data_IF_778147543939
#
_entry.id   IF_778147543939
#
_cell.length_a   1.000
_cell.length_b   1.000
_cell.length_c   1.000
_cell.angle_alpha   90.00
_cell.angle_beta   90.00
_cell.angle_gamma   90.00
#
_symmetry.space_group_name_H-M   'P 1'
#
loop_
_entity.id
_entity.type
_entity.pdbx_description
1 polymer ?
#
# COMPACT_ATOMS: atom_id res chain seq x y z
N UNK A 1 -5.40 19.18 -15.18
CA UNK A 1 -6.97 18.69 -14.83
C UNK A 1 -7.02 19.77 -13.67
N UNK A 2 -8.78 20.29 -13.82
CA UNK A 2 -8.77 21.56 -12.51
C UNK A 2 -8.86 20.30 -11.25
N UNK A 3 -9.33 21.61 -10.36
CA UNK A 3 -9.35 20.99 -8.62
C UNK A 3 -10.58 20.34 -8.66
N UNK A 4 -10.96 19.31 -8.23
CA UNK A 4 -12.00 18.28 -7.45
C UNK A 4 -12.52 19.05 -6.70
N UNK A 5 -13.89 19.22 -7.26
CA UNK A 5 -15.10 19.66 -5.96
C UNK A 5 -15.20 18.29 -4.76
N UNK A 6 -16.01 19.11 -3.84
CA UNK A 6 -16.14 18.21 -2.83
C UNK A 6 -16.99 17.04 -2.81
N UNK A 7 -17.87 17.17 -3.80
CA UNK A 7 -18.44 16.10 -4.18
C UNK A 7 -18.07 14.99 -4.65
N UNK A 8 -16.97 15.23 -5.94
CA UNK A 8 -16.19 14.51 -6.70
C UNK A 8 -14.93 13.79 -6.14
N UNK A 9 -14.63 14.28 -4.96
CA UNK A 9 -13.83 13.90 -3.97
C UNK A 9 -14.38 12.79 -2.69
N UNK A 10 -15.34 13.37 -2.14
CA UNK A 10 -16.59 12.27 -1.82
C UNK A 10 -16.62 11.07 -2.52
N UNK A 11 -17.28 10.91 -4.04
CA UNK A 11 -17.57 9.94 -5.09
C UNK A 11 -16.72 9.19 -5.19
N UNK A 12 -15.35 9.78 -5.45
CA UNK A 12 -13.73 8.90 -5.57
C UNK A 12 -13.49 8.12 -4.10
N UNK A 13 -13.90 8.65 -3.29
CA UNK A 13 -13.53 8.10 -1.82
C UNK A 13 -14.50 6.60 -1.14
N UNK A 14 -15.96 6.90 -2.00
CA UNK A 14 -17.09 5.95 -2.06
C UNK A 14 -16.40 4.75 -2.87
N UNK A 15 -15.77 4.95 -4.08
CA UNK A 15 -15.32 4.33 -5.32
C UNK A 15 -13.87 3.05 -4.45
N UNK A 16 -13.02 4.07 -3.78
CA UNK A 16 -11.84 3.49 -3.12
C UNK A 16 -12.08 2.89 -2.11
N UNK A 17 -13.42 3.01 -1.09
CA UNK A 17 -14.14 2.12 0.21
C UNK A 17 -14.37 1.15 -0.60
N UNK A 18 -15.15 0.85 -1.76
CA UNK A 18 -15.37 -0.68 -2.30
C UNK A 18 -13.93 -1.33 -2.87
N UNK A 19 -13.00 -1.03 -2.94
CA UNK A 19 -11.92 -1.36 -3.28
C UNK A 19 -11.69 -1.35 -4.91
N UNK A 20 -12.15 -0.32 -5.53
CA UNK A 20 -12.30 0.17 -7.27
C UNK A 20 -11.21 1.04 -7.14
N UNK A 21 -10.26 0.38 -7.75
CA UNK A 21 -9.26 1.53 -8.53
C UNK A 21 -9.42 1.85 -9.61
N UNK A 22 -9.41 3.50 -10.01
CA UNK A 22 -9.43 4.51 -11.29
C UNK A 22 -8.71 5.53 -11.64
N UNK A 23 -7.97 5.64 -12.94
CA UNK A 23 -7.61 7.15 -13.08
C UNK A 23 -8.65 7.96 -13.68
N UNK A 24 -8.09 9.09 -13.32
CA UNK A 24 -9.03 10.30 -13.35
C UNK A 24 -8.69 11.00 -15.28
N UNK A 25 -9.50 11.51 -15.51
CA UNK A 25 -9.59 11.97 -16.73
C UNK A 25 -10.29 12.96 -16.84
N UNK A 26 -10.28 14.54 -17.49
CA UNK A 26 -10.59 16.18 -18.03
C UNK A 26 -11.07 15.71 -19.53
N UNK A 27 -11.93 15.78 -19.95
CA UNK A 27 -11.88 15.74 -21.83
C UNK A 27 -12.26 17.22 -21.72
N UNK A 28 -11.79 17.93 -22.79
CA UNK A 28 -11.75 19.49 -23.02
C UNK A 28 -12.94 19.71 -23.71
N UNK A 29 -12.87 20.75 -24.08
CA UNK A 29 -14.52 21.18 -25.16
C UNK A 29 -13.10 20.75 -26.59
N UNK A 30 -12.52 21.13 -26.83
CA UNK A 30 -11.83 20.71 -28.45
C UNK A 30 -11.71 19.21 -27.96
N UNK A 31 -11.64 19.05 -26.84
CA UNK A 31 -11.02 17.23 -27.20
C UNK A 31 -12.39 16.64 -26.95
N UNK A 32 -13.52 16.76 -26.80
CA UNK A 32 -14.62 16.01 -27.41
C UNK A 32 -15.26 16.40 -28.74
N UNK A 33 -14.59 17.68 -29.07
CA UNK A 33 -15.31 18.28 -30.45
C UNK A 33 -14.36 17.56 -31.77
N UNK A 34 -13.19 17.24 -31.18
CA UNK A 34 -11.87 16.32 -32.20
C UNK A 34 -12.15 15.00 -31.91
N UNK A 35 -12.66 14.47 -30.97
CA UNK A 35 -12.39 12.69 -30.54
C UNK A 35 -11.36 12.65 -30.10
N UNK A 36 -10.51 13.52 -29.26
CA UNK A 36 -9.37 13.05 -29.26
C UNK A 36 -8.87 13.82 -27.76
N UNK A 37 -8.22 12.98 -26.86
CA UNK A 37 -7.12 13.73 -25.42
C UNK A 37 -6.12 12.87 -25.48
N UNK A 38 -4.99 13.75 -24.50
CA UNK A 38 -4.19 13.26 -24.02
C UNK A 38 -4.26 12.03 -23.33
N UNK A 39 -3.35 11.12 -23.17
CA UNK A 39 -2.52 10.11 -22.03
C UNK A 39 -1.45 10.72 -21.05
N UNK A 40 -2.44 11.47 -20.46
CA UNK A 40 -1.52 12.10 -19.55
C UNK A 40 -0.63 10.87 -18.63
N UNK A 41 0.30 11.38 -18.03
CA UNK A 41 1.45 10.81 -16.94
C UNK A 41 0.31 9.59 -16.42
N UNK A 42 -0.31 9.85 -15.20
CA UNK A 42 -1.39 9.26 -14.37
C UNK A 42 -1.96 8.24 -15.33
N UNK A 43 -2.17 8.36 -16.72
CA UNK A 43 -3.18 7.58 -17.60
C UNK A 43 -2.39 6.26 -18.28
N UNK A 44 -1.37 6.58 -18.25
CA UNK A 44 -0.06 5.95 -18.88
C UNK A 44 0.37 5.05 -18.22
N UNK A 45 0.59 5.39 -16.60
CA UNK A 45 0.91 4.59 -15.43
C UNK A 45 -0.20 3.76 -15.11
N UNK A 46 -1.18 4.16 -15.12
CA UNK A 46 -2.32 3.15 -14.86
C UNK A 46 -2.67 1.99 -15.68
N UNK A 47 -2.63 2.31 -16.89
CA UNK A 47 -2.55 1.47 -17.99
C UNK A 47 -1.53 0.22 -17.72
N UNK A 48 -0.16 1.16 -17.51
CA UNK A 48 0.99 -0.18 -17.44
C UNK A 48 1.19 -0.71 -16.41
N UNK A 49 0.50 -0.49 -15.29
CA UNK A 49 0.63 -0.78 -13.97
C UNK A 49 -0.49 -1.97 -14.30
N UNK A 50 -1.82 -2.08 -15.03
CA UNK A 50 -2.59 -2.95 -14.69
C UNK A 50 -2.78 -3.54 -16.09
N UNK A 51 -1.06 -3.89 -16.47
CA UNK A 51 -0.92 -4.88 -18.06
C UNK A 51 -1.56 -4.82 -18.90
N UNK A 52 -2.50 -3.51 -18.92
CA UNK A 52 -3.67 -3.19 -20.35
C UNK A 52 -2.99 -2.39 -21.78
N UNK A 53 -1.66 -1.59 -21.62
CA UNK A 53 -0.72 -0.93 -22.78
C UNK A 53 0.67 -0.02 -21.98
N UNK A 54 1.40 -0.62 -22.66
CA UNK A 54 3.07 0.18 -22.17
C UNK A 54 2.67 1.29 -23.79
N UNK A 55 2.89 2.57 -23.47
CA UNK A 55 3.40 3.55 -24.60
C UNK A 55 4.34 3.56 -25.08
N UNK A 56 5.02 3.53 -24.20
CA UNK A 56 6.38 3.22 -24.54
C UNK A 56 7.15 2.24 -25.61
N UNK A 57 6.33 0.66 -25.52
CA UNK A 57 6.85 -0.04 -26.68
C UNK A 57 5.58 0.56 -27.62
N UNK A 58 4.99 1.41 -27.54
CA UNK A 58 4.23 1.52 -29.14
C UNK A 58 5.32 2.38 -30.18
N UNK A 59 4.88 1.95 -31.25
CA UNK A 59 5.16 2.70 -32.60
C UNK A 59 4.27 3.85 -32.74
N UNK A 60 4.41 4.80 -33.35
CA UNK A 60 4.19 6.09 -33.20
C UNK A 60 2.85 5.81 -34.89
N UNK A 61 2.22 7.01 -34.96
CA UNK A 61 1.14 6.87 -35.87
C UNK A 61 -0.01 6.27 -35.72
N UNK A 62 -1.11 6.49 -36.47
CA UNK A 62 -2.17 6.39 -36.26
C UNK A 62 -2.65 4.46 -36.77
N UNK A 63 -1.72 4.24 -37.93
CA UNK A 63 -1.71 2.91 -38.45
C UNK A 63 -1.47 2.04 -36.43
N UNK A 64 -0.48 2.34 -36.08
CA UNK A 64 -0.10 1.26 -34.78
C UNK A 64 -1.31 1.58 -33.81
N UNK A 65 -2.59 2.30 -33.98
CA UNK A 65 -3.49 2.24 -32.86
C UNK A 65 -3.81 1.38 -32.41
N UNK A 66 -4.31 1.02 -31.20
CA UNK A 66 -4.70 -0.26 -30.47
C UNK A 66 -5.85 0.48 -29.91
N UNK A 67 -6.90 -0.62 -29.67
CA UNK A 67 -8.29 -0.56 -29.97
C UNK A 67 -8.25 -1.39 -28.43
N UNK A 68 -8.89 -1.33 -27.29
CA UNK A 68 -9.32 -1.62 -26.36
C UNK A 68 -11.08 -2.02 -26.10
N UNK A 69 -12.03 -2.81 -25.88
CA UNK A 69 -12.94 -3.15 -25.27
C UNK A 69 -13.16 -2.06 -24.16
N UNK A 70 -14.53 -1.10 -23.95
CA UNK A 70 -14.90 0.04 -23.23
C UNK A 70 -16.30 0.23 -22.94
N UNK A 71 -16.66 0.45 -22.12
CA UNK A 71 -18.03 1.07 -21.75
C UNK A 71 -18.20 2.30 -20.86
N UNK A 72 -18.67 3.12 -21.42
CA UNK A 72 -19.31 4.19 -20.60
C UNK A 72 -20.69 3.92 -19.86
N UNK A 73 -19.80 4.26 -18.40
CA UNK A 73 -21.47 3.76 -17.21
C UNK A 73 -22.32 4.89 -17.13
N UNK A 74 -23.53 4.47 -17.46
CA UNK A 74 -24.89 5.06 -17.48
C UNK A 74 -25.21 4.65 -15.91
N UNK A 75 -26.27 5.81 -15.51
CA UNK A 75 -27.32 5.00 -14.42
C UNK A 75 -27.96 3.99 -14.42
N UNK A 76 -28.33 3.39 -16.25
CA UNK A 76 -29.47 2.16 -16.23
C UNK A 76 -28.82 1.31 -17.19
N UNK A 77 -27.27 1.90 -17.97
CA UNK A 77 -27.07 0.77 -19.20
C UNK A 77 -25.42 1.30 -18.91
N UNK A 78 -24.95 -0.17 -19.82
CA UNK A 78 -22.99 -0.06 -19.96
C UNK A 78 -23.46 0.09 -21.51
N UNK A 79 -23.07 1.48 -22.12
CA UNK A 79 -23.31 2.00 -22.97
C UNK A 79 -21.45 1.27 -23.61
N UNK A 80 -21.59 0.18 -25.06
CA UNK A 80 -20.53 -0.33 -25.64
C UNK A 80 -19.68 0.82 -26.03
N UNK A 81 -18.92 0.67 -26.13
CA UNK A 81 -17.80 1.43 -26.54
C UNK A 81 -16.44 1.06 -26.92
N UNK A 82 -15.26 1.93 -27.69
CA UNK A 82 -14.09 1.34 -27.89
C UNK A 82 -12.99 2.55 -27.40
N UNK A 83 -12.10 1.72 -26.63
CA UNK A 83 -11.08 2.95 -26.41
C UNK A 83 -9.77 2.49 -27.57
N UNK A 84 -9.48 4.17 -28.09
CA UNK A 84 -8.83 3.96 -28.98
C UNK A 84 -7.19 4.30 -28.62
N UNK A 85 -6.23 3.74 -28.36
CA UNK A 85 -4.81 4.54 -27.95
C UNK A 85 -3.77 4.58 -29.12
N UNK A 86 -3.12 5.61 -28.96
CA UNK A 86 -2.10 5.44 -30.19
C UNK A 86 -0.91 6.76 -29.63
N UNK A 87 0.11 6.57 -30.94
CA UNK A 87 1.03 7.71 -30.42
C UNK A 87 1.37 8.75 -31.67
N UNK A 88 1.09 9.74 -31.83
CA UNK A 88 1.17 10.67 -32.46
C UNK A 88 2.51 10.57 -33.47
N UNK A 89 2.86 10.91 -34.66
CA UNK A 89 4.01 11.12 -35.75
C UNK A 89 4.84 12.45 -35.41
N UNK A 90 4.51 13.05 -34.37
CA UNK A 90 5.53 13.86 -33.53
C UNK A 90 6.02 13.55 -32.74
N UNK A 91 7.49 14.06 -32.77
CA UNK A 91 8.62 13.61 -31.88
C UNK A 91 7.97 14.13 -30.83
N UNK A 92 7.30 15.09 -30.56
CA UNK A 92 6.86 15.91 -29.25
C UNK A 92 5.56 15.38 -28.82
N UNK A 93 4.82 14.94 -29.39
CA UNK A 93 3.54 14.64 -29.23
C UNK A 93 3.13 13.55 -28.09
N UNK A 94 2.54 13.93 -27.07
CA UNK A 94 1.92 13.24 -25.90
C UNK A 94 1.27 12.34 -26.82
N UNK A 95 0.98 10.77 -26.13
CA UNK A 95 0.36 9.63 -26.60
C UNK A 95 -1.15 10.04 -26.59
N UNK A 96 -2.16 9.21 -26.97
CA UNK A 96 -3.81 9.53 -27.16
C UNK A 96 -4.21 8.39 -26.75
N UNK A 97 -5.87 8.85 -25.82
CA UNK A 97 -6.19 7.70 -25.75
C UNK A 97 -7.95 8.28 -25.95
N UNK A 98 -8.70 7.92 -26.44
CA UNK A 98 -10.28 8.37 -26.98
C UNK A 98 -11.24 7.34 -26.68
N UNK A 99 -12.11 7.35 -26.27
CA UNK A 99 -13.49 6.18 -26.05
C UNK A 99 -14.75 6.94 -27.00
N UNK A 100 -15.28 6.16 -27.61
CA UNK A 100 -15.93 6.45 -28.72
C UNK A 100 -17.22 6.65 -27.97
N UNK A 101 -18.04 7.69 -28.67
CA UNK A 101 -19.24 8.13 -28.01
C UNK A 101 -18.93 8.88 -26.95
N UNK A 102 -17.92 9.02 -26.41
CA UNK A 102 -17.41 10.44 -25.39
C UNK A 102 -18.43 11.61 -25.54
N UNK A 103 -18.30 11.86 -26.54
CA UNK A 103 -19.13 13.51 -27.07
C UNK A 103 -20.47 13.94 -26.76
N UNK A 104 -21.25 12.70 -26.58
CA UNK A 104 -22.28 12.67 -25.82
C UNK A 104 -22.63 11.92 -24.65
N UNK A 105 -21.83 11.86 -23.98
CA UNK A 105 -21.36 11.16 -22.77
C UNK A 105 -21.17 11.61 -21.36
N UNK A 106 -20.64 12.68 -21.96
CA UNK A 106 -19.51 13.81 -21.03
C UNK A 106 -19.83 15.22 -21.58
N UNK A 107 -19.65 16.11 -20.65
CA UNK A 107 -19.23 17.81 -20.92
C UNK A 107 -18.34 17.66 -20.85
N UNK A 108 -17.58 18.84 -21.87
CA UNK A 108 -16.95 19.92 -20.90
C UNK A 108 -16.27 20.14 -19.60
N UNK A 109 -15.42 19.31 -19.30
CA UNK A 109 -14.11 19.74 -17.87
C UNK A 109 -15.17 18.94 -16.79
N UNK A 110 -15.71 17.59 -17.09
CA UNK A 110 -16.43 16.71 -16.38
C UNK A 110 -15.34 16.05 -15.83
N UNK A 111 -15.02 15.77 -14.91
CA UNK A 111 -14.33 14.82 -14.19
C UNK A 111 -15.02 13.22 -14.21
N UNK A 112 -13.80 12.36 -15.00
CA UNK A 112 -14.39 10.98 -15.25
C UNK A 112 -13.20 10.01 -14.91
N UNK A 113 -13.39 9.12 -13.95
CA UNK A 113 -12.83 8.26 -13.68
C UNK A 113 -12.71 6.96 -14.89
N UNK A 114 -11.70 6.56 -15.31
CA UNK A 114 -11.62 4.91 -16.63
C UNK A 114 -10.92 3.80 -14.99
N UNK A 115 -12.15 2.89 -14.88
CA UNK A 115 -12.06 1.73 -14.23
C UNK A 115 -11.46 0.57 -15.39
N UNK A 116 -10.18 -0.30 -14.96
CA UNK A 116 -10.12 -1.32 -15.42
C UNK A 116 -10.51 -2.50 -14.71
N UNK A 117 -11.46 -3.44 -15.17
CA UNK A 117 -11.76 -5.16 -15.19
C UNK A 117 -11.73 -5.90 -16.10
N UNK A 118 -11.28 -6.78 -15.97
CA UNK A 118 -10.82 -7.71 -16.83
C UNK A 118 -10.65 -7.31 -18.61
N UNK A 119 -9.98 -6.86 -18.22
CA UNK A 119 -8.96 -6.39 -19.38
C UNK A 119 -10.10 -5.20 -20.27
N UNK A 120 -10.75 -4.64 -19.67
CA UNK A 120 -11.86 -3.50 -20.37
C UNK A 120 -11.72 -2.51 -19.52
N UNK A 121 -11.93 -1.45 -20.49
CA UNK A 121 -12.52 0.13 -19.72
C UNK A 121 -13.56 0.49 -19.58
N UNK A 122 -13.75 1.10 -18.16
CA UNK A 122 -15.14 1.29 -18.09
C UNK A 122 -15.09 3.18 -17.22
N UNK A 123 -15.72 3.72 -18.18
CA UNK A 123 -15.74 5.06 -18.13
C UNK A 123 -16.83 5.63 -17.14
N UNK A 124 -16.54 6.11 -16.13
CA UNK A 124 -17.68 6.78 -15.27
C UNK A 124 -17.48 8.24 -14.94
N UNK A 125 -18.51 8.64 -15.21
CA UNK A 125 -18.82 10.18 -15.00
C UNK A 125 -19.25 10.76 -13.51
N UNK A 126 -17.97 11.07 -13.20
CA UNK A 126 -17.54 11.23 -11.44
C UNK A 126 -18.64 12.85 -11.56
N UNK A 127 -18.45 13.72 -11.85
CA UNK A 127 -19.07 15.25 -11.80
C UNK A 127 -20.73 14.46 -12.28
N UNK A 128 -21.31 13.65 -13.10
CA UNK A 128 -22.86 13.65 -13.30
C UNK A 128 -23.38 12.98 -12.14
N UNK A 129 -23.07 11.43 -12.29
CA UNK A 129 -23.70 10.78 -11.57
C UNK A 129 -23.53 10.67 -10.20
N UNK A 130 -25.14 9.99 -9.34
CA UNK A 130 -25.14 10.08 -8.15
C UNK A 130 -24.51 8.62 -7.67
N UNK A 131 -23.18 8.91 -7.90
CA UNK A 131 -22.50 7.25 -7.26
C UNK A 131 -23.10 6.66 -5.89
N UNK A 132 -23.38 7.61 -4.49
CA UNK A 132 -24.00 7.35 -3.63
C UNK A 132 -25.39 6.36 -3.88
N UNK A 133 -26.12 6.85 -4.44
CA UNK A 133 -27.40 6.34 -4.74
C UNK A 133 -27.34 5.41 -5.52
N UNK A 134 -26.62 4.92 -6.54
CA UNK A 134 -26.33 3.72 -7.33
C UNK A 134 -25.62 3.11 -6.62
N UNK A 135 -24.78 2.95 -6.04
CA UNK A 135 -24.27 1.98 -5.15
C UNK A 135 -24.58 1.50 -3.98
N UNK A 136 -25.61 2.28 -3.29
CA UNK A 136 -26.11 2.23 -1.63
C UNK A 136 -27.26 1.52 -2.06
N UNK A 137 -28.35 1.67 -3.25
CA UNK A 137 -29.46 1.53 -3.52
C UNK A 137 -29.29 -0.40 -3.89
N UNK A 138 -30.15 -0.81 -3.11
CA UNK A 138 -30.16 -2.59 -3.17
C UNK A 138 -30.99 -2.46 -3.97
N UNK A 139 -30.65 -2.21 -5.50
CA UNK A 139 -31.31 -2.16 -6.51
C UNK A 139 -30.07 -2.52 -7.51
N UNK A 140 -30.15 -3.47 -8.51
CA UNK A 140 -29.21 -3.78 -9.67
C UNK A 140 -29.21 -2.66 -10.44
N UNK A 141 -27.76 -2.00 -10.94
CA UNK A 141 -27.33 -1.50 -12.14
C UNK A 141 -26.17 -1.29 -12.64
N UNK A 142 -26.19 -0.81 -13.40
CA UNK A 142 -24.51 -0.69 -13.87
C UNK A 142 -23.73 -1.01 -13.13
N UNK A 143 -23.66 -0.15 -12.95
CA UNK A 143 -22.69 0.67 -11.65
C UNK A 143 -22.80 -0.14 -10.29
N UNK A 144 -23.40 -0.13 -9.50
CA UNK A 144 -23.78 -1.20 -8.45
C UNK A 144 -23.10 -2.84 -8.82
N UNK A 145 -23.40 -3.25 -9.84
CA UNK A 145 -23.16 -4.62 -10.27
C UNK A 145 -21.57 -4.92 -10.95
N UNK A 146 -21.40 -3.52 -11.50
CA UNK A 146 -19.50 -3.38 -11.66
C UNK A 146 -18.66 -3.48 -10.11
N UNK A 147 -19.16 -2.65 -9.23
CA UNK A 147 -18.00 -2.26 -7.89
C UNK A 147 -18.83 -3.73 -7.48
N UNK A 148 -19.60 -3.93 -7.84
CA UNK A 148 -19.97 -5.44 -6.38
C UNK A 148 -19.13 -6.60 -7.14
N UNK A 149 -18.91 -6.83 -8.79
CA UNK A 149 -18.19 -8.14 -9.05
C UNK A 149 -16.54 -7.44 -8.69
N UNK A 150 -16.24 -5.97 -9.11
CA UNK A 150 -14.66 -5.77 -8.72
C UNK A 150 -14.50 -6.53 -7.47
N UNK A 151 -15.57 -5.83 -6.29
CA UNK A 151 -15.21 -5.97 -4.86
C UNK A 151 -15.31 -7.55 -4.69
N UNK A 152 -16.05 -8.27 -5.00
CA UNK A 152 -16.12 -9.89 -5.21
C UNK A 152 -14.87 -10.40 -5.83
N UNK A 153 -14.44 -10.14 -6.65
CA UNK A 153 -12.94 -10.71 -7.42
C UNK A 153 -12.20 -10.22 -6.23
N UNK A 154 -11.97 -9.01 -5.78
CA UNK A 154 -11.19 -8.40 -5.08
C UNK A 154 -11.11 -9.47 -3.23
N UNK A 155 -12.56 -9.64 -2.82
CA UNK A 155 -12.23 -10.41 -1.79
C UNK A 155 -11.93 -12.03 -1.88
N UNK A 156 -12.53 -12.57 -3.25
CA UNK A 156 -12.01 -14.15 -3.42
C UNK A 156 -10.68 -14.25 -2.94
N UNK A 157 -9.73 -13.94 -2.74
CA UNK A 157 -8.08 -14.04 -2.14
C UNK A 157 -8.35 -13.86 -0.63
N UNK A 158 -8.82 -12.87 -0.46
CA UNK A 158 -9.61 -12.47 1.08
C UNK A 158 -10.32 -13.76 1.59
N UNK A 159 -11.14 -14.25 1.08
CA UNK A 159 -12.07 -15.37 1.64
C UNK A 159 -11.22 -16.41 1.57
N UNK A 160 -10.47 -16.89 0.23
CA UNK A 160 -9.98 -17.96 0.92
C UNK A 160 -8.59 -18.08 1.53
N UNK A 161 -8.03 -17.22 1.73
CA UNK A 161 -7.38 -16.84 3.58
C UNK A 161 -8.21 -17.38 4.39
N UNK A 162 -9.04 -16.71 4.48
CA UNK A 162 -9.63 -16.75 5.76
C UNK A 162 -9.68 -18.17 6.02
N UNK A 163 -10.78 -18.65 4.74
CA UNK A 163 -10.95 -19.87 4.95
C UNK A 163 -9.68 -21.05 5.25
N UNK A 164 -8.60 -20.86 4.92
CA UNK A 164 -7.39 -21.63 5.47
C UNK A 164 -7.28 -21.08 6.90
N UNK A 165 -7.20 -19.99 7.10
CA UNK A 165 -7.19 -19.16 8.70
C UNK A 165 -8.09 -19.88 9.77
N UNK A 166 -8.85 -20.26 9.31
CA UNK A 166 -10.31 -20.83 9.84
C UNK A 166 -9.94 -22.29 9.88
N UNK A 167 -9.79 -22.69 8.90
CA UNK A 167 -8.97 -24.53 8.84
C UNK A 167 -7.58 -24.68 10.02
N UNK A 168 -6.94 -24.03 9.94
CA UNK A 168 -5.41 -23.80 10.96
C UNK A 168 -6.00 -23.07 12.28
N UNK A 169 -6.73 -22.47 12.52
CA UNK A 169 -6.87 -22.15 13.98
C UNK A 169 -8.09 -23.50 14.51
N UNK A 170 -8.61 -23.95 13.90
CA UNK A 170 -9.75 -24.73 14.23
C UNK A 170 -8.98 -26.33 14.34
N UNK A 171 -7.60 -26.51 14.70
CA UNK A 171 -6.54 -27.59 15.01
C UNK A 171 -6.04 -27.49 16.63
N UNK A 172 -6.69 -25.95 17.09
CA UNK A 172 -6.50 -25.63 18.75
C UNK A 172 -5.05 -25.07 18.43
N UNK A 173 -4.05 -25.17 19.31
CA UNK A 173 -2.43 -24.80 19.56
C UNK A 173 -1.80 -25.64 18.67
N UNK A 174 -1.24 -25.02 18.03
CA UNK A 174 -0.38 -25.86 16.88
C UNK A 174 1.25 -25.01 17.45
N UNK A 175 2.04 -26.28 17.90
CA UNK A 175 3.65 -25.93 18.26
C UNK A 175 4.45 -24.78 17.25
N UNK A 176 5.11 -23.94 18.20
CA UNK A 176 6.00 -23.23 17.37
C UNK A 176 7.33 -24.11 16.66
N UNK A 177 7.34 -23.84 15.57
CA UNK A 177 8.96 -24.57 14.52
C UNK A 177 9.83 -24.34 15.33
N UNK A 178 10.07 -23.17 16.02
CA UNK A 178 11.23 -22.61 16.15
C UNK A 178 11.29 -21.75 17.15
N UNK A 179 12.30 -21.73 18.02
CA UNK A 179 12.42 -21.24 19.46
C UNK A 179 12.98 -19.58 19.02
N UNK A 180 12.22 -18.43 18.92
CA UNK A 180 12.15 -17.49 18.36
C UNK A 180 11.32 -16.26 18.23
N UNK A 181 11.38 -15.04 18.53
CA UNK A 181 10.29 -14.38 17.95
C UNK A 181 9.58 -14.28 16.94
N UNK A 182 10.38 -14.58 15.76
CA UNK A 182 9.86 -14.61 14.44
C UNK A 182 9.12 -16.08 14.57
N UNK A 183 8.94 -16.90 15.62
CA UNK A 183 8.27 -18.34 15.22
C UNK A 183 6.82 -18.37 14.53
N UNK A 184 6.18 -17.21 15.43
CA UNK A 184 4.75 -17.23 14.98
C UNK A 184 4.04 -17.03 13.86
N UNK A 185 4.99 -16.05 12.89
CA UNK A 185 4.83 -15.82 11.78
C UNK A 185 5.57 -16.72 10.42
N UNK A 186 6.37 -17.35 11.39
CA UNK A 186 7.22 -18.69 10.28
C UNK A 186 6.28 -19.54 10.42
N UNK A 187 5.64 -19.80 11.51
CA UNK A 187 4.93 -21.37 11.71
C UNK A 187 3.23 -21.22 10.87
N UNK A 188 2.82 -19.72 10.85
CA UNK A 188 1.82 -19.75 10.17
C UNK A 188 2.08 -19.57 8.36
N UNK A 189 3.15 -19.03 8.37
CA UNK A 189 3.55 -18.88 6.87
C UNK A 189 4.08 -20.72 6.16
N UNK A 190 4.23 -21.53 6.94
CA UNK A 190 4.44 -22.63 6.95
C UNK A 190 3.13 -23.51 6.43
N UNK A 191 2.26 -23.36 7.63
CA UNK A 191 0.80 -23.86 7.47
C UNK A 191 -0.04 -23.45 6.38
N UNK A 192 0.16 -22.22 5.84
CA UNK A 192 -0.17 -21.57 4.30
C UNK A 192 0.48 -22.18 3.21
N UNK A 193 2.19 -23.00 3.64
CA UNK A 193 2.22 -23.31 2.66
C UNK A 193 3.82 -21.87 1.77
N UNK A 194 3.49 -21.31 2.34
CA UNK A 194 4.60 -20.48 1.85
C UNK A 194 5.96 -20.42 2.49
N UNK A 195 6.73 -20.37 1.47
CA UNK A 195 8.14 -20.51 1.50
C UNK A 195 8.66 -19.38 2.14
N UNK A 196 9.70 -19.11 3.29
CA UNK A 196 10.32 -18.11 4.02
C UNK A 196 11.30 -17.40 2.81
N UNK A 197 10.93 -16.41 2.72
CA UNK A 197 12.00 -15.40 1.68
C UNK A 197 11.99 -13.98 1.94
N UNK A 198 12.57 -12.90 1.54
CA UNK A 198 12.94 -12.05 1.52
C UNK A 198 12.81 -11.02 0.86
N UNK A 199 11.56 -11.41 -0.11
CA UNK A 199 10.96 -10.41 -0.75
C UNK A 199 9.59 -9.05 -0.51
N UNK A 200 10.29 -8.13 -0.85
CA UNK A 200 9.51 -7.14 -0.91
C UNK A 200 7.81 -7.26 -1.06
N UNK A 201 7.56 -8.16 -1.46
CA UNK A 201 6.11 -8.73 -2.27
C UNK A 201 5.12 -8.70 -1.34
N UNK A 202 4.06 -8.60 -1.09
CA UNK A 202 2.96 -9.17 0.06
C UNK A 202 3.22 -10.77 -0.17
N UNK A 203 2.90 -11.01 1.04
CA UNK A 203 3.19 -13.06 1.47
C UNK A 203 1.75 -13.66 0.37
N UNK A 204 0.70 -13.58 0.40
CA UNK A 204 -0.48 -14.22 -0.02
C UNK A 204 -1.36 -13.60 -1.33
N UNK A 205 -0.28 -14.10 -2.31
CA UNK A 205 -1.44 -13.23 -3.64
C UNK A 205 -1.87 -11.76 -3.66
N UNK A 206 -0.66 -11.34 -3.16
CA UNK A 206 -0.99 -9.88 -3.02
C UNK A 206 -1.61 -9.10 -1.66
N UNK A 207 -1.99 -9.73 -0.55
CA UNK A 207 -2.06 -9.86 0.72
C UNK A 207 -1.18 -9.70 1.29
N UNK A 208 -0.44 -8.74 2.48
CA UNK A 208 0.58 -9.73 3.20
C UNK A 208 0.15 -9.76 4.47
N UNK A 209 1.08 -10.72 5.16
CA UNK A 209 0.68 -11.11 6.27
C UNK A 209 1.21 -10.96 7.71
N UNK A 210 0.60 -10.16 8.87
CA UNK A 210 1.49 -9.59 10.08
C UNK A 210 0.63 -10.70 11.29
N UNK A 211 1.44 -11.58 11.44
CA UNK A 211 1.50 -12.23 12.70
C UNK A 211 2.10 -11.97 13.93
N UNK A 212 1.25 -11.67 14.92
CA UNK A 212 1.70 -11.07 16.04
C UNK A 212 1.23 -11.85 17.63
N UNK A 213 1.82 -12.43 18.44
CA UNK A 213 1.34 -12.50 19.79
C UNK A 213 0.40 -11.52 20.50
N UNK A 214 -0.58 -12.00 20.44
CA UNK A 214 -1.69 -10.99 21.14
C UNK A 214 -1.40 -10.76 23.08
N UNK A 215 -0.35 -10.06 23.26
CA UNK A 215 0.25 -9.70 24.28
C UNK A 215 -0.06 -8.13 24.13
N UNK A 216 -0.84 -7.72 25.31
CA UNK A 216 -0.98 -5.84 25.34
C UNK A 216 -0.14 -5.60 25.68
N UNK A 217 0.45 -4.24 24.23
CA UNK A 217 1.31 -3.46 24.46
C UNK A 217 2.26 -2.98 23.16
N UNK A 218 2.45 -4.20 22.56
CA UNK A 218 3.64 -3.95 21.78
C UNK A 218 3.38 -3.36 20.13
N UNK A 219 4.01 -2.59 19.78
CA UNK A 219 4.13 -1.66 18.49
C UNK A 219 4.07 -3.09 17.34
N UNK A 220 3.32 -2.83 16.26
CA UNK A 220 2.71 -3.42 15.24
C UNK A 220 4.07 -2.72 13.80
N UNK A 221 4.87 -4.02 13.26
CA UNK A 221 5.47 -3.43 12.50
C UNK A 221 5.28 -2.96 11.03
N UNK A 222 5.25 -2.00 10.38
CA UNK A 222 4.98 -1.82 8.84
C UNK A 222 5.78 -2.32 7.95
N UNK A 223 7.00 -1.88 7.45
CA UNK A 223 7.94 -2.32 6.54
C UNK A 223 9.80 -1.80 7.13
N UNK A 224 10.55 -2.57 6.97
CA UNK A 224 11.41 -1.85 7.02
C UNK A 224 12.25 -1.38 5.56
N UNK A 225 13.09 -0.53 5.77
CA UNK A 225 13.51 0.81 4.95
C UNK A 225 15.15 1.12 4.96
N UNK A 226 16.49 0.80 4.39
CA UNK A 226 17.45 1.53 4.72
C UNK A 226 17.47 3.12 4.40
N UNK A 227 18.07 3.81 5.05
CA UNK A 227 18.10 5.11 4.54
C UNK A 227 18.76 5.38 3.32
N UNK A 228 18.77 6.48 2.45
CA UNK A 228 19.52 6.77 1.23
C UNK A 228 21.06 7.70 1.86
N UNK A 229 21.78 6.08 1.66
CA UNK A 229 23.25 6.41 2.03
C UNK A 229 24.15 7.49 0.84
N UNK A 230 23.27 7.69 -0.34
CA UNK A 230 23.66 9.30 -1.10
C UNK A 230 23.70 10.52 -0.33
N UNK A 231 22.68 10.59 0.01
CA UNK A 231 22.01 11.72 0.85
C UNK A 231 22.53 11.82 2.19
N UNK A 232 22.90 10.72 2.81
CA UNK A 232 23.00 10.42 4.51
C UNK A 232 24.55 10.81 4.68
N UNK A 233 25.07 11.41 5.68
CA UNK A 233 26.48 11.45 6.18
C UNK A 233 27.34 10.23 6.16
N UNK A 234 26.36 9.74 7.16
CA UNK A 234 27.00 7.55 7.29
C UNK A 234 26.76 6.96 6.07
N UNK A 235 27.35 6.39 5.58
CA UNK A 235 27.09 5.67 4.55
C UNK A 235 27.05 4.30 4.46
N UNK A 236 26.65 3.57 6.08
CA UNK A 236 26.36 2.48 6.65
C UNK A 236 25.85 1.59 7.34
N UNK A 237 25.68 0.89 8.16
CA UNK A 237 24.70 0.93 9.19
C UNK A 237 25.80 0.43 10.38
N UNK A 238 27.06 -0.13 9.93
CA UNK A 238 28.57 0.06 11.20
C UNK A 238 29.24 0.96 11.21
N UNK A 239 29.03 2.77 10.57
CA UNK A 239 29.35 3.83 11.12
C UNK A 239 28.48 3.78 12.33
N UNK A 240 26.71 3.88 12.23
CA UNK A 240 25.98 4.04 13.56
C UNK A 240 26.24 2.98 14.49
N UNK A 241 26.52 1.38 14.06
CA UNK A 241 27.07 0.96 15.41
C UNK A 241 28.47 1.57 15.84
N UNK A 242 28.76 2.01 15.05
CA UNK A 242 30.58 2.78 16.03
C UNK A 242 30.13 3.81 16.27
N UNK A 243 29.23 4.87 15.83
CA UNK A 243 29.23 6.31 16.90
C UNK A 243 27.92 5.93 17.90
N UNK A 244 27.21 4.90 17.69
CA UNK A 244 26.14 5.22 19.06
C UNK A 244 25.95 3.71 19.27
N UNK A 245 26.51 3.08 19.15
CA UNK A 245 26.77 1.66 19.85
C UNK A 245 27.29 1.45 21.14
N UNK A 246 26.72 0.46 21.95
CA UNK A 246 26.79 0.10 23.38
C UNK A 246 26.95 -1.25 23.91
N UNK A 247 27.61 -1.91 24.55
CA UNK A 247 28.16 -2.83 25.10
C UNK A 247 26.44 -3.54 26.10
N UNK A 248 26.06 -4.77 25.69
CA UNK A 248 25.21 -5.73 26.34
C UNK A 248 25.56 -6.78 26.28
N UNK A 249 26.03 -7.21 28.16
CA UNK A 249 26.18 -8.80 28.26
C UNK A 249 27.56 -8.82 27.40
N UNK A 250 27.83 -9.98 26.35
CA UNK A 250 29.11 -9.95 25.51
C UNK A 250 28.32 -9.52 24.39
N UNK A 251 27.48 -9.00 24.14
CA UNK A 251 26.80 -8.52 22.21
C UNK A 251 27.32 -7.11 22.64
N UNK A 252 28.05 -6.17 21.25
CA UNK A 252 27.77 -4.93 21.08
C UNK A 252 27.18 -4.14 19.79
N UNK A 253 26.50 -3.82 20.16
CA UNK A 253 25.05 -3.52 19.56
C UNK A 253 24.33 -1.97 19.98
N UNK A 254 23.22 -1.83 18.84
CA UNK A 254 22.54 -0.68 18.90
C UNK A 254 21.10 -0.78 19.13
N UNK A 255 20.23 -0.99 19.47
CA UNK A 255 19.13 -1.41 19.58
C UNK A 255 18.39 -0.45 20.12
N UNK A 256 17.56 0.34 19.42
CA UNK A 256 16.96 1.17 20.19
C UNK A 256 15.45 1.87 19.13
N UNK A 257 14.80 2.60 19.91
CA UNK A 257 13.71 3.36 18.88
C UNK A 257 14.13 4.82 19.14
N UNK A 258 13.35 5.70 17.81
CA UNK A 258 14.19 6.68 17.79
C UNK A 258 12.39 7.29 17.43
N UNK A 259 12.18 8.34 17.52
CA UNK A 259 11.11 9.05 17.69
C UNK A 259 11.10 10.92 17.01
N UNK A 260 10.10 11.69 16.60
CA UNK A 260 10.14 12.80 16.09
C UNK A 260 9.84 13.53 17.87
N UNK A 261 9.23 13.45 18.68
CA UNK A 261 8.84 13.66 19.85
C UNK A 261 9.98 14.11 20.77
N UNK A 262 10.70 12.54 21.29
CA UNK A 262 12.26 13.29 21.75
C UNK A 262 13.25 12.05 22.17
N UNK A 263 14.17 13.12 22.30
CA UNK A 263 15.62 12.63 22.20
C UNK A 263 15.54 11.01 22.91
N UNK A 264 16.02 9.67 22.61
CA UNK A 264 16.36 8.64 23.31
C UNK A 264 17.80 8.51 23.85
N UNK A 265 17.94 7.61 24.93
CA UNK A 265 18.87 7.39 25.94
C UNK A 265 20.38 7.32 24.80
N UNK A 266 20.10 7.33 23.26
CA UNK A 266 21.62 7.81 22.65
C UNK A 266 21.56 8.84 21.98
N UNK A 267 20.41 9.75 22.51
CA UNK A 267 20.93 10.91 21.82
C UNK A 267 19.91 11.17 20.70
N UNK A 268 19.34 10.37 19.73
CA UNK A 268 19.10 10.20 18.38
C UNK A 268 17.02 10.56 18.35
N UNK A 269 17.11 11.09 17.58
CA UNK A 269 15.82 11.86 17.23
C UNK A 269 15.55 12.13 16.10
N UNK A 270 14.60 11.67 15.63
CA UNK A 270 13.60 11.94 14.30
C UNK A 270 13.40 13.25 13.74
N UNK A 271 13.34 14.00 12.68
CA UNK A 271 13.02 15.54 12.04
C UNK A 271 12.49 15.14 11.01
N UNK A 272 11.19 15.32 10.79
CA UNK A 272 10.61 15.41 9.68
C UNK A 272 10.97 16.64 8.44
N UNK A 273 11.42 16.60 7.82
CA UNK A 273 11.56 17.83 7.02
C UNK A 273 10.56 18.10 5.67
N UNK A 274 9.26 18.73 5.78
CA UNK A 274 8.01 18.67 4.77
C UNK A 274 8.27 19.45 3.73
N UNK A 275 9.57 20.57 3.79
CA UNK A 275 9.91 21.17 2.35
C UNK A 275 10.58 20.66 1.79
N UNK A 276 11.20 19.73 1.92
CA UNK A 276 12.39 19.11 1.02
C UNK A 276 12.23 17.70 1.00
N UNK A 277 10.99 17.61 1.35
CA UNK A 277 10.66 15.67 1.59
C UNK A 277 11.30 14.72 2.18
N UNK A 278 11.82 14.93 3.16
CA UNK A 278 13.12 14.20 3.90
C UNK A 278 12.41 13.57 5.37
N UNK A 279 12.55 12.80 6.00
CA UNK A 279 12.71 12.16 7.17
C UNK A 279 14.03 11.94 7.86
N UNK A 280 14.56 12.82 8.47
CA UNK A 280 16.39 12.76 8.91
C UNK A 280 16.56 12.53 10.31
N UNK A 281 17.40 11.81 10.69
CA UNK A 281 17.58 11.71 11.92
C UNK A 281 19.31 11.88 12.21
N UNK A 282 18.75 13.08 13.80
CA UNK A 282 19.87 13.23 13.88
C UNK A 282 20.34 12.89 15.70
N UNK A 283 21.79 13.18 15.42
CA UNK A 283 22.54 13.25 16.87
C UNK A 283 22.20 14.67 17.68
N UNK A 284 22.36 14.69 19.21
CA UNK A 284 22.90 15.63 19.74
C UNK A 284 24.38 15.66 20.29
N UNK A 285 25.04 14.58 19.47
CA UNK A 285 26.67 15.13 19.78
C UNK A 285 27.07 15.86 18.07
N UNK A 286 27.70 17.16 18.88
CA UNK A 286 27.37 18.53 18.00
C UNK A 286 28.45 18.17 16.72
N UNK A 287 29.51 17.04 17.22
CA UNK A 287 30.24 16.56 16.06
C UNK A 287 29.91 15.90 14.74
N UNK A 288 28.52 15.21 14.97
CA UNK A 288 27.94 14.49 14.03
C UNK A 288 26.54 15.23 13.43
N UNK A 289 25.72 15.91 14.43
CA UNK A 289 24.15 16.77 13.93
C UNK A 289 23.30 15.60 13.11
N UNK A 290 22.61 15.81 12.11
CA UNK A 290 22.47 15.04 10.89
C UNK A 290 23.40 14.11 10.28
N UNK A 291 22.45 12.89 10.33
CA UNK A 291 23.59 11.71 9.91
C UNK A 291 22.89 10.84 8.80
N UNK A 292 21.34 10.30 9.11
CA UNK A 292 21.25 9.57 8.28
C UNK A 292 19.99 9.97 7.67
N UNK A 293 18.93 9.81 5.84
CA UNK A 293 18.37 10.57 5.68
C UNK A 293 17.03 9.49 4.98
N UNK A 294 15.74 9.24 5.10
CA UNK A 294 15.05 8.43 4.38
C UNK A 294 14.08 9.54 3.11
N UNK A 295 14.22 9.96 1.38
CA UNK A 295 12.86 10.52 0.99
C UNK A 295 11.53 10.26 1.70
N UNK A 296 10.79 10.48 1.56
CA UNK A 296 9.54 10.54 2.38
C UNK A 296 8.55 9.54 1.21
N UNK A 297 8.66 9.98 -0.02
CA UNK A 297 8.06 9.29 -1.24
C UNK A 297 8.62 7.68 -1.35
N UNK A 298 9.94 7.48 -1.00
CA UNK A 298 10.31 6.02 -0.88
C UNK A 298 10.03 5.15 0.22
N UNK A 299 9.84 6.03 1.20
CA UNK A 299 9.21 5.39 2.44
C UNK A 299 7.37 5.09 2.05
N UNK A 300 6.81 6.10 1.63
CA UNK A 300 5.73 6.06 0.97
C UNK A 300 5.08 5.10 0.21
N UNK A 301 6.36 4.69 -0.91
CA UNK A 301 6.13 3.84 -2.34
C UNK A 301 6.36 2.14 -1.34
N UNK A 302 7.72 2.30 -0.37
CA UNK A 302 7.43 1.05 0.57
C UNK A 302 6.36 0.92 1.66
N UNK A 303 5.37 1.86 1.83
CA UNK A 303 4.24 1.41 2.80
C UNK A 303 3.05 0.84 1.40
N UNK A 304 3.05 1.66 0.60
CA UNK A 304 1.95 0.91 -0.27
C UNK A 304 2.25 -0.17 -1.01
N UNK A 305 3.63 -0.68 -1.41
CA UNK A 305 4.18 -1.38 -2.33
C UNK A 305 3.29 -2.72 -0.88
N UNK A 306 3.73 -2.59 0.34
CA UNK A 306 3.68 -3.43 1.34
C UNK A 306 2.33 -3.87 2.00
N UNK A 307 1.74 -2.87 2.00
CA UNK A 307 0.24 -2.42 2.86
C UNK A 307 -0.96 -2.44 1.55
N UNK A 308 -0.59 -2.71 0.63
CA UNK A 308 -2.13 -2.60 -0.31
C UNK A 308 -3.10 -3.22 0.13
N UNK A 309 -2.98 -4.61 0.76
CA UNK A 309 -3.75 -5.16 1.69
C UNK A 309 -3.57 -5.70 2.74
N UNK A 310 -3.59 -6.01 3.71
CA UNK A 310 -3.11 -6.70 5.11
C UNK A 310 -3.67 -7.47 5.81
N UNK A 311 -3.59 -8.38 6.12
CA UNK A 311 -4.13 -9.40 7.27
C UNK A 311 -3.23 -9.05 8.40
N UNK A 312 -3.54 -8.61 9.65
CA UNK A 312 -2.99 -8.58 10.77
C UNK A 312 -3.69 -9.75 11.76
N UNK A 313 -2.97 -10.83 11.99
CA UNK A 313 -3.60 -12.13 12.55
C UNK A 313 -2.81 -12.26 13.95
N UNK A 314 -3.91 -12.00 14.94
CA UNK A 314 -3.54 -12.46 16.25
C UNK A 314 -3.50 -13.77 16.39
N UNK A 315 -2.62 -13.96 17.83
CA UNK A 315 -2.31 -15.33 18.18
C UNK A 315 -1.92 -15.33 19.74
N UNK A 316 -3.08 -16.37 20.45
CA UNK A 316 -2.41 -16.38 21.55
C UNK A 316 -1.33 -17.25 22.26
N UNK A 317 -0.29 -16.71 22.86
CA UNK A 317 0.81 -18.04 23.03
C UNK A 317 0.96 -18.59 24.19
N UNK A 318 1.06 -20.06 24.28
CA UNK A 318 0.70 -20.77 25.33
C UNK A 318 1.35 -21.84 25.15
N UNK A 319 2.08 -22.21 26.47
CA UNK A 319 3.55 -23.02 26.70
C UNK A 319 2.72 -24.09 27.18
N UNK A 320 2.92 -25.52 26.34
CA UNK A 320 2.11 -26.80 26.53
C UNK A 320 3.79 -27.77 26.28
N UNK A 321 4.33 -28.22 28.04
CA UNK A 321 4.91 -29.56 27.95
C UNK A 321 6.35 -28.38 27.54
N UNK A 322 6.39 -27.60 27.89
CA UNK A 322 7.73 -26.85 27.39
C UNK A 322 8.03 -26.41 26.33
N UNK A 323 6.87 -26.38 25.51
CA UNK A 323 6.86 -25.96 23.91
C UNK A 323 5.87 -24.60 23.97
N UNK A 324 6.31 -23.45 23.00
CA UNK A 324 5.63 -22.68 22.56
C UNK A 324 4.45 -22.97 21.45
N UNK A 325 3.37 -22.85 22.25
CA UNK A 325 2.19 -23.18 20.76
C UNK A 325 1.57 -21.55 20.70
N UNK A 326 1.19 -21.65 19.53
CA UNK A 326 0.13 -20.84 18.81
C UNK A 326 -1.11 -20.59 18.81
N UNK A 327 -2.06 -20.30 19.20
CA UNK A 327 -3.61 -20.11 19.32
C UNK A 327 -3.65 -19.17 17.84
N UNK A 328 -4.13 -18.94 16.93
CA UNK A 328 -4.91 -17.89 16.11
C UNK A 328 -6.55 -17.88 16.56
N UNK A 329 -6.38 -16.38 16.95
CA UNK A 329 -7.58 -16.03 16.96
C UNK A 329 -8.80 -15.41 16.18
N UNK A 330 -7.70 -14.45 15.69
CA UNK A 330 -8.55 -13.20 15.16
C UNK A 330 -7.91 -12.42 13.94
N UNK A 331 -7.98 -11.90 12.90
CA UNK A 331 -8.14 -11.22 11.88
C UNK A 331 -8.10 -9.53 11.68
N UNK A 332 -7.67 -8.90 11.61
CA UNK A 332 -7.88 -7.74 11.42
C UNK A 332 -7.22 -7.36 9.98
N UNK A 333 -8.46 -6.82 9.18
CA UNK A 333 -8.35 -6.79 7.46
C UNK A 333 -8.37 -5.25 7.13
N UNK A 334 -7.25 -4.96 7.12
CA UNK A 334 -6.75 -2.99 6.60
C UNK A 334 -6.68 -3.41 4.67
N UNK A 335 -6.82 -2.35 3.96
CA UNK A 335 -7.08 -2.06 2.92
C UNK A 335 -6.23 -0.99 2.85
N UNK A 336 -5.43 -0.46 1.17
CA UNK A 336 -4.83 0.60 1.21
C UNK A 336 -4.63 1.69 2.21
N UNK A 337 -3.16 2.07 2.53
CA UNK A 337 -2.77 3.37 3.34
C UNK A 337 -3.60 4.24 3.19
N UNK A 338 -3.88 5.28 4.04
CA UNK A 338 -3.91 6.83 3.49
C UNK A 338 -2.46 7.48 3.87
N UNK A 339 -1.83 7.56 2.74
CA UNK A 339 -0.46 7.79 2.49
C UNK A 339 0.02 9.18 3.51
N UNK A 340 -0.89 10.33 3.28
CA UNK A 340 -1.08 11.45 3.81
C UNK A 340 -0.91 11.51 5.10
N UNK A 341 -1.49 10.25 6.14
CA UNK A 341 -1.78 10.21 7.58
C UNK A 341 -0.36 9.30 8.14
N UNK A 342 0.22 9.05 6.91
CA UNK A 342 1.74 8.50 7.37
C UNK A 342 2.98 9.38 7.93
N UNK A 343 2.68 10.82 6.98
CA UNK A 343 3.82 12.14 8.10
C UNK A 343 3.18 12.43 8.99
N UNK A 344 1.97 12.56 9.58
CA UNK A 344 1.20 13.21 10.32
C UNK A 344 1.78 12.21 11.71
N UNK A 345 1.61 10.54 11.42
CA UNK A 345 1.86 9.66 12.78
C UNK A 345 3.29 9.60 12.76
N UNK A 346 4.45 10.28 11.79
CA UNK A 346 5.41 10.22 12.16
C UNK A 346 5.88 11.21 13.07
N UNK A 347 5.13 12.55 12.44
CA UNK A 347 5.82 13.81 13.26
C UNK A 347 4.97 13.74 15.17
N UNK A 348 3.85 13.13 15.02
CA UNK A 348 3.40 12.90 16.30
C UNK A 348 3.75 11.90 17.27
N UNK A 349 5.10 11.17 16.56
CA UNK A 349 5.66 9.95 17.11
C UNK A 349 4.39 8.64 17.69
N UNK A 350 3.73 8.55 16.97
CA UNK A 350 3.14 7.46 16.66
C UNK A 350 3.42 6.46 15.87
N UNK A 351 3.94 6.28 14.75
CA UNK A 351 5.12 5.79 13.79
C UNK A 351 6.81 6.69 14.37
N UNK A 352 7.40 5.40 14.70
CA UNK A 352 8.79 5.28 15.26
C UNK A 352 9.39 4.16 14.37
N UNK A 353 11.16 4.47 14.44
CA UNK A 353 11.79 3.95 13.92
C UNK A 353 12.74 3.13 15.19
N UNK A 354 12.93 1.49 14.97
CA UNK A 354 13.54 0.59 15.80
C UNK A 354 15.08 0.36 14.33
N UNK A 355 15.99 0.57 15.20
CA UNK A 355 17.23 0.69 14.82
C UNK A 355 17.67 -1.09 15.36
N UNK A 356 17.87 -1.95 14.60
CA UNK A 356 18.05 -3.37 15.19
C UNK A 356 19.41 -3.66 14.81
N UNK A 357 20.79 -3.05 14.80
CA UNK A 357 22.45 -3.44 14.67
C UNK A 357 22.74 -3.99 15.88
N UNK A 358 23.58 -5.41 15.69
CA UNK A 358 24.65 -5.80 16.36
C UNK A 358 25.73 -6.23 14.97
N UNK A 359 26.84 -5.81 16.41
CA UNK A 359 28.21 -6.72 16.12
C UNK A 359 28.25 -8.12 15.88
N UNK A 360 28.76 -9.03 15.36
CA UNK A 360 28.65 -10.75 15.18
C UNK A 360 29.96 -11.17 16.13
N UNK A 361 29.86 -12.24 16.99
CA UNK A 361 31.74 -12.24 17.38
C UNK A 361 32.48 -12.41 16.03
N UNK A 362 32.42 -12.73 14.45
CA UNK A 362 33.47 -12.53 13.72
C UNK A 362 33.56 -11.00 13.17
N UNK A 363 32.59 -10.22 14.04
CA UNK A 363 33.73 -8.85 13.71
C UNK A 363 32.88 -7.96 12.89
N UNK A 364 31.98 -8.75 11.90
CA UNK A 364 30.57 -7.81 11.08
C UNK A 364 29.58 -7.54 11.73
N UNK A 365 29.16 -6.49 10.76
CA UNK A 365 27.85 -5.65 11.59
C UNK A 365 26.89 -6.28 10.71
N UNK A 366 25.12 -7.16 11.60
CA UNK A 366 24.49 -6.74 10.83
C UNK A 366 23.52 -6.07 11.50
N UNK A 367 22.47 -5.32 10.47
CA UNK A 367 21.42 -4.76 10.77
C UNK A 367 20.28 -5.61 10.43
N UNK A 368 18.92 -5.99 11.60
CA UNK A 368 17.59 -6.66 10.52
C UNK A 368 17.18 -5.36 10.17
N UNK A 369 16.86 -4.50 9.43
CA UNK A 369 17.00 -3.37 8.87
C UNK A 369 16.21 -2.17 9.75
N UNK A 370 16.32 -0.97 9.70
CA UNK A 370 15.79 -0.06 10.36
C UNK A 370 14.03 -0.10 10.18
N UNK A 371 13.38 -0.27 11.44
CA UNK A 371 12.19 -1.26 10.74
C UNK A 371 11.16 0.07 11.78
N UNK A 372 10.20 0.41 10.57
CA UNK A 372 9.14 1.89 10.99
C UNK A 372 8.32 0.77 11.38
N UNK A 373 7.81 1.48 12.98
CA UNK A 373 6.65 0.63 13.79
C UNK A 373 5.59 1.92 14.20
N UNK A 374 4.28 0.96 13.97
CA UNK A 374 3.32 2.09 14.86
C UNK A 374 2.71 1.53 16.41
N UNK A 375 1.87 2.21 16.82
CA UNK A 375 1.21 2.48 17.82
C UNK A 375 0.08 0.66 17.85
N UNK A 376 -0.21 -0.19 19.00
CA UNK A 376 -0.84 -1.26 18.28
C UNK A 376 -2.52 -0.83 18.45
N UNK A 377 -2.52 0.61 19.08
CA UNK A 377 -4.23 0.99 18.97
C UNK A 377 -4.34 2.03 17.70
N UNK A 378 -3.39 2.32 16.86
CA UNK A 378 -2.87 3.36 15.79
C UNK A 378 -3.19 3.04 14.36
N UNK A 379 -3.81 1.54 13.95
CA UNK A 379 -3.89 1.63 12.62
C UNK A 379 -4.59 1.89 11.46
N UNK A 380 -6.35 2.11 12.96
CA UNK A 380 -7.28 2.79 11.85
C UNK A 380 -6.53 4.29 11.78
N UNK A 381 -5.75 4.72 12.10
CA UNK A 381 -5.30 6.41 11.86
C UNK A 381 -4.50 6.18 10.62
N UNK A 382 -3.76 5.15 10.48
CA UNK A 382 -2.81 5.12 9.13
C UNK A 382 -3.85 4.17 8.01
N UNK A 383 -5.18 3.52 8.22
CA UNK A 383 -5.76 2.53 7.49
C UNK A 383 -7.39 2.98 7.56
N UNK A 384 -7.91 2.96 6.34
CA UNK A 384 -9.23 3.24 6.44
C UNK A 384 -10.22 2.14 7.12
N UNK A 385 -11.50 2.18 7.38
CA UNK A 385 -12.16 1.43 8.57
C UNK A 385 -11.25 -0.14 8.64
N UNK A 386 -11.06 -1.12 8.92
CA UNK A 386 -10.83 -2.55 9.02
C UNK A 386 -11.80 -3.48 8.70
N UNK A 387 -12.26 -4.35 8.12
CA UNK A 387 -13.05 -5.58 9.26
C UNK A 387 -12.03 -6.59 9.89
N UNK A 388 -13.19 -6.85 10.62
CA UNK A 388 -11.98 -7.62 12.25
C UNK A 388 -12.92 -9.62 11.95
N UNK A 389 -12.31 -9.87 12.23
CA UNK A 389 -12.80 -11.70 11.69
C UNK A 389 -12.71 -12.11 13.01
N UNK A 390 -13.41 -13.19 13.69
CA UNK A 390 -12.81 -13.92 14.84
C UNK A 390 -12.55 -15.16 13.88
N UNK A 391 -11.32 -15.96 14.11
CA UNK A 391 -11.16 -17.38 13.63
C UNK A 391 -11.15 -18.36 14.93
N UNK A 392 -12.18 -17.87 15.72
CA UNK A 392 -12.76 -19.27 16.77
C UNK A 392 -13.50 -19.30 16.41
N UNK A 393 -14.72 -20.61 16.07
CA UNK A 393 -16.13 -20.49 16.39
C UNK A 393 -17.02 -20.47 17.47
N UNK A 394 -17.94 -19.52 18.25
CA UNK A 394 -18.31 -19.80 18.86
C UNK A 394 -18.83 -20.98 19.57
#
# INVERSE_FOLDING_TARGET
MRQLTPIEINRIKLLTEKSVELCLIEPTETGLEKSIMDATGSVRTYLKSNSIHDYETQKQGQENKIQIPSFLVSSNELIPSIASLYRPNTKQGDPRIWFKGLGHYAKANDILGIIIFENKLFVLNITQLDLHNLINVQVSNPLYDLVSEIRHVSNEIADELLILLNKIAARGPIPALLDADTAIGRTLETLLGININSSKKPDYKGIELKSYRDNRGNRKNLFAQVPDWNLSQFKSSAEILNAFGYNRGNDFKLYCTVSTIARNSQGLKLKLDSEINQLIENSDKSSIGDFVVWGLDTLHNRLLEKHNETFWIAADSVNIGGQEHFQYKKVEHTKKPIVSQFDILIEQGIITLDHLIKRKPTGSVVEKGPIFKIKPNALDLLFPPSQSYSLMSN
#
